data_IF_031238416938
#
_entry.id   IF_031238416938
#
_cell.length_a   1.000
_cell.length_b   1.000
_cell.length_c   1.000
_cell.angle_alpha   90.00
_cell.angle_beta   90.00
_cell.angle_gamma   90.00
#
_symmetry.space_group_name_H-M   'P 1'
#
loop_
_entity.id
_entity.type
_entity.pdbx_description
1 polymer ?
#
# COMPACT_ATOMS: atom_id res chain seq x y z
N UNK A 1 17.20 4.44 3.80
CA UNK A 1 16.32 5.52 3.42
C UNK A 1 15.21 5.25 2.48
N UNK A 2 14.08 5.10 2.75
CA UNK A 2 13.17 5.24 1.81
C UNK A 2 11.90 6.27 1.61
N UNK A 3 11.27 6.37 0.52
CA UNK A 3 10.23 7.16 0.29
C UNK A 3 9.54 6.59 -0.94
N UNK A 4 7.78 6.58 -0.54
CA UNK A 4 7.03 6.20 -1.67
C UNK A 4 5.79 7.40 -1.37
N UNK A 5 4.85 7.61 -2.80
CA UNK A 5 3.98 8.12 -3.06
C UNK A 5 3.12 7.55 -3.09
N UNK A 6 1.40 7.46 -3.14
CA UNK A 6 0.30 7.61 -3.42
C UNK A 6 -0.13 8.63 -4.02
N UNK A 7 -0.50 8.45 -5.38
CA UNK A 7 -1.50 9.17 -5.81
C UNK A 7 -2.72 8.83 -6.87
N UNK A 8 -3.51 9.66 -7.25
CA UNK A 8 -4.74 9.62 -7.70
C UNK A 8 -4.88 10.97 -9.00
N UNK A 9 -4.65 10.38 -10.34
CA UNK A 9 -5.35 11.28 -11.42
C UNK A 9 -6.75 11.70 -10.99
N UNK A 10 -6.89 12.87 -10.69
CA UNK A 10 -8.67 13.55 -10.78
C UNK A 10 -9.28 13.53 -12.15
N UNK A 11 -8.63 13.65 -13.01
CA UNK A 11 -9.31 13.52 -14.55
C UNK A 11 -9.87 11.95 -14.85
N UNK A 12 -8.80 10.93 -15.37
CA UNK A 12 -9.22 9.42 -15.51
C UNK A 12 -9.78 8.71 -14.34
N UNK A 13 -9.17 9.11 -12.91
CA UNK A 13 -9.46 8.39 -11.37
C UNK A 13 -8.02 7.31 -11.47
N UNK A 14 -7.54 7.76 -12.52
CA UNK A 14 -6.00 6.35 -12.41
C UNK A 14 -5.56 6.90 -11.02
N UNK A 15 -4.89 5.53 -10.32
CA UNK A 15 -4.56 5.50 -9.03
C UNK A 15 -2.81 5.05 -9.59
N UNK A 16 -1.81 5.21 -9.24
CA UNK A 16 -0.40 5.22 -9.11
C UNK A 16 0.33 5.36 -7.88
N UNK A 17 1.45 4.38 -8.20
CA UNK A 17 2.00 3.97 -6.41
C UNK A 17 3.74 3.95 -6.97
N UNK A 18 4.51 4.56 -5.86
CA UNK A 18 5.84 5.04 -6.37
C UNK A 18 6.64 4.64 -5.79
N UNK A 19 7.90 4.43 -5.33
CA UNK A 19 8.83 4.39 -4.32
C UNK A 19 10.18 4.12 -5.14
N UNK A 20 10.98 4.77 -3.86
CA UNK A 20 12.53 4.62 -4.27
C UNK A 20 13.82 4.50 -2.70
N UNK A 21 14.59 3.83 -2.99
CA UNK A 21 15.45 3.41 -1.96
C UNK A 21 16.65 3.21 -2.44
N UNK A 22 17.93 2.78 -1.23
CA UNK A 22 18.51 2.16 -1.52
C UNK A 22 19.18 0.51 -1.28
N UNK A 23 17.46 0.23 -1.18
CA UNK A 23 17.72 -1.59 -0.67
C UNK A 23 17.39 -2.27 -2.59
N UNK A 24 17.11 -3.57 -2.52
CA UNK A 24 17.02 -4.01 -3.92
C UNK A 24 15.83 -4.65 -3.69
N UNK A 25 15.48 -4.29 -5.01
CA UNK A 25 13.69 -4.56 -5.02
C UNK A 25 12.38 -4.01 -4.47
N UNK A 26 12.60 -3.02 -4.46
CA UNK A 26 11.55 -2.27 -3.80
C UNK A 26 10.53 -2.20 -4.79
N UNK A 27 10.46 -1.78 -6.01
CA UNK A 27 9.28 -1.93 -6.73
C UNK A 27 8.49 -3.39 -6.45
N UNK A 28 9.12 -4.31 -5.98
CA UNK A 28 8.24 -6.02 -6.08
C UNK A 28 7.53 -5.85 -4.56
N UNK A 29 8.60 -5.79 -3.69
CA UNK A 29 8.03 -5.55 -2.04
C UNK A 29 6.85 -4.29 -1.78
N UNK A 30 7.56 -3.15 -1.77
CA UNK A 30 6.69 -2.01 -1.16
C UNK A 30 5.23 -1.79 -2.47
N UNK A 31 5.85 -2.02 -3.93
CA UNK A 31 4.40 -1.07 -4.75
C UNK A 31 3.13 -2.61 -4.76
N UNK A 32 1.89 -1.94 -4.44
CA UNK A 32 0.79 -2.53 -4.68
C UNK A 32 -0.02 -1.69 -5.20
N UNK A 33 -0.97 -2.83 -6.90
CA UNK A 33 -1.97 -1.78 -7.06
C UNK A 33 -3.19 -3.07 -7.36
N UNK A 34 -4.29 -2.56 -7.14
CA UNK A 34 -5.45 -3.58 -8.41
C UNK A 34 -6.30 -2.32 -9.25
N UNK A 35 -6.57 -2.47 -10.14
CA UNK A 35 -7.43 -1.47 -10.45
C UNK A 35 -9.41 -1.51 -10.17
N UNK A 36 -9.57 -0.50 -10.12
CA UNK A 36 -10.90 -0.13 -9.35
C UNK A 36 -10.85 -0.68 -8.36
N UNK A 37 -9.76 -0.84 -7.40
CA UNK A 37 -9.58 -1.01 -6.26
C UNK A 37 -8.75 0.13 -5.11
N UNK A 38 -7.63 -0.09 -5.44
CA UNK A 38 -7.00 1.07 -4.64
C UNK A 38 -5.12 0.52 -5.39
N UNK A 39 -4.65 1.74 -4.38
CA UNK A 39 -3.10 1.27 -4.36
C UNK A 39 -2.07 1.50 -3.19
N UNK A 40 -1.41 1.02 -2.75
CA UNK A 40 -0.71 0.94 -0.99
C UNK A 40 0.68 0.84 -1.46
N UNK A 41 1.50 1.38 -0.54
CA UNK A 41 2.86 1.19 -0.13
C UNK A 41 3.08 0.77 0.93
N UNK A 42 3.27 -0.72 1.54
CA UNK A 42 4.32 -1.31 2.40
C UNK A 42 5.55 -0.81 2.67
N UNK A 43 6.06 -0.29 3.67
CA UNK A 43 7.42 0.02 3.51
C UNK A 43 8.02 0.41 4.90
N UNK A 44 9.10 0.57 5.27
CA UNK A 44 10.31 0.68 6.53
C UNK A 44 10.59 -0.90 7.00
N UNK A 45 9.89 -1.94 7.92
CA UNK A 45 10.27 -2.91 7.48
C UNK A 45 9.27 -3.50 6.71
N UNK A 46 9.61 -3.72 5.60
CA UNK A 46 8.62 -4.01 4.49
C UNK A 46 8.15 -5.71 4.87
N UNK A 47 7.02 -5.72 5.02
CA UNK A 47 5.56 -7.04 5.00
C UNK A 47 5.20 -6.69 3.54
N UNK A 48 5.39 -7.60 2.55
CA UNK A 48 4.73 -7.47 1.51
C UNK A 48 3.18 -8.58 1.18
N UNK A 49 2.87 -9.13 2.57
CA UNK A 49 1.94 -9.57 2.63
C UNK A 49 0.58 -8.90 2.94
N UNK A 50 0.67 -7.44 3.64
CA UNK A 50 0.11 -6.21 3.58
C UNK A 50 -0.59 -5.46 2.40
N UNK A 51 0.08 -5.46 1.46
CA UNK A 51 -0.36 -5.16 0.18
C UNK A 51 -1.48 -5.40 -0.63
N UNK A 52 -1.30 -7.43 -0.23
CA UNK A 52 -2.70 -8.40 -0.87
C UNK A 52 -3.57 -7.85 0.08
N UNK A 53 -3.50 -7.97 1.33
CA UNK A 53 -4.64 -8.26 2.71
C UNK A 53 -5.47 -6.52 2.69
N UNK A 54 -4.77 -5.56 2.09
CA UNK A 54 -5.10 -4.47 2.31
C UNK A 54 -6.03 -4.03 1.05
N UNK A 55 -5.36 -4.09 0.06
CA UNK A 55 -6.25 -4.71 -1.35
C UNK A 55 -7.39 -5.51 -1.26
N UNK A 56 -7.64 -6.74 -0.33
CA UNK A 56 -8.74 -7.04 -0.58
C UNK A 56 -9.45 -6.42 0.74
N UNK A 57 -8.99 -5.74 1.48
CA UNK A 57 -9.79 -4.48 2.18
C UNK A 57 -10.52 -3.55 1.41
N UNK A 58 -9.76 -2.94 0.61
CA UNK A 58 -10.30 -2.11 -0.28
C UNK A 58 -11.51 -2.36 -1.05
N UNK A 59 -11.37 -3.78 -1.73
CA UNK A 59 -11.65 -4.36 -2.77
C UNK A 59 -13.47 -4.75 -1.78
N UNK A 60 -13.26 -4.80 -0.70
CA UNK A 60 -14.46 -5.15 0.10
C UNK A 60 -15.38 -3.96 0.51
N UNK A 61 -14.80 -2.77 0.05
CA UNK A 61 -15.37 -1.44 0.48
C UNK A 61 -15.00 -0.51 1.73
N UNK A 62 -13.81 -1.21 1.96
CA UNK A 62 -13.43 -0.56 3.52
C UNK A 62 -12.64 0.79 2.75
N UNK A 63 -12.64 1.96 3.53
CA UNK A 63 -11.79 3.18 3.39
C UNK A 63 -10.28 3.03 3.51
N UNK A 64 -9.77 3.58 3.25
CA UNK A 64 -8.21 3.70 3.41
C UNK A 64 -7.56 3.81 4.92
N UNK A 65 -8.22 4.66 5.33
CA UNK A 65 -8.33 4.83 6.79
C UNK A 65 -8.28 3.65 7.69
N UNK A 66 -9.85 3.10 7.50
CA UNK A 66 -9.67 1.72 8.18
C UNK A 66 -9.23 0.67 7.82
N UNK A 67 -9.06 0.58 6.74
CA UNK A 67 -8.04 -0.58 5.83
C UNK A 67 -6.77 -0.45 6.68
N UNK A 68 -6.15 0.51 6.94
CA UNK A 68 -4.64 0.65 7.59
C UNK A 68 -4.69 0.55 8.63
N UNK A 69 -5.91 0.67 9.86
CA UNK A 69 -6.00 0.54 10.88
C UNK A 69 -6.19 -1.12 10.98
N UNK A 70 -7.19 -1.82 10.50
CA UNK A 70 -7.22 -3.36 10.54
C UNK A 70 -5.82 -4.14 10.52
N UNK A 71 -5.16 -3.47 9.79
CA UNK A 71 -4.10 -4.34 9.11
C UNK A 71 -3.31 -4.22 10.23
N UNK A 72 -2.72 -2.75 10.97
CA UNK A 72 -1.78 -2.51 12.13
C UNK A 72 -2.20 -3.10 13.18
N UNK A 73 -3.94 -3.41 13.61
CA UNK A 73 -4.27 -3.88 14.81
C UNK A 73 -4.10 -5.32 15.17
N UNK A 74 -3.61 -5.95 13.94
CA UNK A 74 -3.14 -7.80 13.95
C UNK A 74 -1.24 -7.75 14.21
N UNK A 75 -0.98 -5.91 13.82
CA UNK A 75 1.01 -6.14 13.47
C UNK A 75 1.33 -6.25 14.61
N UNK A 76 1.91 -7.31 15.44
CA UNK A 76 2.48 -7.36 16.75
C UNK A 76 3.67 -6.32 16.68
N UNK A 77 4.56 -5.91 15.86
CA UNK A 77 5.57 -5.01 15.62
C UNK A 77 5.18 -4.02 15.25
N UNK A 78 3.89 -2.97 15.20
CA UNK A 78 2.78 -1.91 14.73
C UNK A 78 3.36 -1.00 16.21
N UNK A 79 4.23 0.02 15.73
CA UNK A 79 4.65 1.16 16.92
C UNK A 79 3.59 2.20 17.61
#
# INVERSE_FOLDING_TARGET
MTFSIVARDPLSGALGVATATAGPAVGALVVHGRAQCGAIATQAMTNPLYGGQGLALLQQGEDAASTLNMILENDADAA
#
